data_IF_575771104202
#
_entry.id   IF_575771104202
#
_cell.length_a   1.000
_cell.length_b   1.000
_cell.length_c   1.000
_cell.angle_alpha   90.00
_cell.angle_beta   90.00
_cell.angle_gamma   90.00
#
_symmetry.space_group_name_H-M   'P 1'
#
loop_
_entity.id
_entity.type
_entity.pdbx_description
1 polymer ?
#
# COMPACT_ATOMS: atom_id res chain seq x y z
N UNK A 1 -20.72 2.16 6.47
CA UNK A 1 -20.95 3.33 6.42
C UNK A 1 -22.20 3.54 7.78
N UNK A 2 -21.40 4.72 7.99
CA UNK A 2 -21.76 5.61 9.29
C UNK A 2 -21.31 5.28 10.49
N UNK A 3 -20.20 4.25 10.33
CA UNK A 3 -19.47 3.47 12.22
C UNK A 3 -18.35 4.59 11.82
N UNK A 4 -18.25 5.04 12.71
CA UNK A 4 -17.62 6.05 13.65
C UNK A 4 -16.00 5.44 14.44
N UNK A 5 -14.36 5.67 13.48
CA UNK A 5 -13.18 5.75 14.27
C UNK A 5 -12.63 6.98 15.20
N UNK A 6 -12.57 6.85 16.62
CA UNK A 6 -11.91 7.79 17.19
C UNK A 6 -12.57 9.43 17.39
N UNK A 7 -14.04 9.38 16.92
CA UNK A 7 -15.28 9.71 16.86
C UNK A 7 -14.45 11.11 15.53
N UNK A 8 -13.45 11.01 14.98
CA UNK A 8 -12.74 11.94 13.91
C UNK A 8 -12.98 11.34 12.61
N UNK A 9 -13.46 10.42 12.17
CA UNK A 9 -13.06 9.47 10.71
C UNK A 9 -14.44 8.42 10.90
N UNK A 10 -15.43 9.19 9.79
CA UNK A 10 -16.66 8.71 9.33
C UNK A 10 -16.85 7.13 8.31
N UNK A 11 -16.65 6.36 8.27
CA UNK A 11 -16.39 5.36 7.30
C UNK A 11 -17.73 5.59 5.97
N UNK A 12 -17.48 5.95 4.80
CA UNK A 12 -18.02 6.25 4.07
C UNK A 12 -18.96 4.42 3.04
N UNK A 13 -17.43 3.80 2.65
CA UNK A 13 -17.99 2.77 1.66
C UNK A 13 -16.27 1.87 2.00
N UNK A 14 -16.61 0.75 1.57
CA UNK A 14 -15.70 0.09 1.43
C UNK A 14 -14.84 -0.04 -0.36
N UNK A 15 -13.73 0.54 -0.58
CA UNK A 15 -13.03 0.34 -1.60
C UNK A 15 -12.24 -0.25 -2.40
N UNK A 16 -11.71 -1.16 -1.30
CA UNK A 16 -10.92 -2.50 -1.60
C UNK A 16 -10.68 -3.35 -0.76
N UNK A 17 -10.18 -4.52 -0.87
CA UNK A 17 -10.35 -5.98 0.18
C UNK A 17 -8.77 -6.38 -0.69
N UNK A 18 -7.97 -6.65 0.32
CA UNK A 18 -7.09 -7.06 0.16
C UNK A 18 -7.11 -8.97 0.98
N UNK A 19 -5.36 -9.26 0.99
CA UNK A 19 -5.56 -10.56 1.53
C UNK A 19 -5.52 -10.41 3.37
N UNK A 20 -5.10 -9.63 4.04
CA UNK A 20 -5.23 -9.10 5.06
C UNK A 20 -5.57 -7.96 5.51
N UNK A 21 -5.97 -6.88 4.86
CA UNK A 21 -6.61 -5.74 5.54
C UNK A 21 -7.81 -5.57 4.57
N UNK A 22 -8.52 -4.59 4.72
CA UNK A 22 -10.02 -3.95 4.21
C UNK A 22 -8.93 -2.30 3.97
N UNK A 23 -9.74 -1.47 2.56
CA UNK A 23 -9.65 -0.02 2.30
C UNK A 23 -10.80 0.36 2.42
N UNK A 24 -11.32 1.67 3.08
CA UNK A 24 -12.61 2.26 3.08
C UNK A 24 -12.42 3.54 2.71
N UNK A 25 -12.72 4.13 2.16
CA UNK A 25 -13.17 5.58 1.99
C UNK A 25 -14.27 5.92 3.01
N UNK A 26 -12.94 7.43 3.75
CA UNK A 26 -13.52 7.88 4.93
C UNK A 26 -13.68 9.58 4.98
N UNK A 27 -14.28 9.87 5.61
CA UNK A 27 -14.43 11.36 5.64
C UNK A 27 -13.69 11.91 7.40
N UNK A 28 -12.75 12.14 6.75
CA UNK A 28 -12.07 13.03 8.64
C UNK A 28 -12.76 14.53 8.95
N UNK A 29 -13.45 14.57 9.83
CA UNK A 29 -14.51 15.49 10.29
C UNK A 29 -13.58 16.67 10.65
N UNK A 30 -12.43 16.23 11.54
CA UNK A 30 -11.25 17.53 12.42
C UNK A 30 -10.83 18.35 11.06
N UNK A 31 -10.28 17.57 9.50
CA UNK A 31 -9.94 18.50 8.50
C UNK A 31 -10.41 18.90 7.73
N UNK A 32 -11.92 18.19 7.22
CA UNK A 32 -12.70 18.36 6.52
C UNK A 32 -12.25 17.96 5.32
N UNK A 33 -11.80 16.33 5.33
CA UNK A 33 -11.40 15.96 3.74
C UNK A 33 -11.37 14.46 4.13
N UNK A 34 -11.66 14.38 2.40
CA UNK A 34 -11.60 12.66 2.26
C UNK A 34 -10.33 12.07 2.85
N UNK A 35 -10.48 10.73 2.97
CA UNK A 35 -9.14 9.72 3.59
C UNK A 35 -9.08 8.58 3.04
N UNK A 36 -8.34 7.56 2.93
CA UNK A 36 -8.75 6.21 3.18
C UNK A 36 -7.65 5.63 4.30
N UNK A 37 -8.84 4.31 4.57
CA UNK A 37 -8.28 3.78 6.02
C UNK A 37 -8.09 2.70 5.57
N UNK A 38 -7.21 1.50 5.82
CA UNK A 38 -6.63 0.51 5.79
C UNK A 38 -6.91 -0.06 6.91
N UNK A 39 -7.65 -0.79 6.88
CA UNK A 39 -8.21 -1.70 8.51
C UNK A 39 -7.44 -3.17 8.52
N UNK A 40 -6.70 -3.77 9.31
CA UNK A 40 -6.26 -5.45 9.19
C UNK A 40 -7.48 -6.06 9.94
N UNK A 41 -7.81 -6.67 9.01
CA UNK A 41 -8.74 -7.92 9.34
C UNK A 41 -8.62 -8.26 10.63
N UNK A 42 -9.98 -8.75 11.34
CA UNK A 42 -9.92 -9.13 12.66
C UNK A 42 -9.01 -10.51 12.49
N UNK A 43 -9.46 -11.55 11.88
CA UNK A 43 -8.86 -12.58 11.40
C UNK A 43 -7.52 -12.60 12.15
N UNK A 44 -6.77 -11.75 11.58
CA UNK A 44 -4.94 -11.23 11.51
C UNK A 44 -4.48 -9.69 12.98
N UNK A 45 -5.88 -9.56 13.71
CA UNK A 45 -5.60 -8.71 14.73
C UNK A 45 -5.12 -9.17 15.69
N UNK A 46 -5.19 -10.52 16.13
CA UNK A 46 -5.05 -11.08 17.22
C UNK A 46 -3.51 -12.22 17.26
N UNK A 47 -3.06 -12.09 16.18
CA UNK A 47 -1.64 -12.41 15.96
C UNK A 47 -0.15 -11.04 15.68
N UNK A 48 0.19 -11.02 17.24
CA UNK A 48 1.23 -10.01 17.46
C UNK A 48 2.46 -9.88 16.51
N UNK A 49 2.82 -10.82 15.46
CA UNK A 49 3.33 -10.70 14.27
C UNK A 49 2.98 -9.95 12.85
N UNK A 50 1.10 -10.04 12.86
CA UNK A 50 0.88 -9.59 11.16
C UNK A 50 0.65 -8.01 12.02
N UNK A 51 0.26 -7.86 13.48
CA UNK A 51 0.00 -6.65 13.94
C UNK A 51 1.00 -5.76 13.52
N UNK A 52 2.47 -6.08 13.99
CA UNK A 52 3.66 -5.73 13.98
C UNK A 52 4.16 -5.18 12.34
N UNK A 53 3.81 -6.28 11.64
CA UNK A 53 4.17 -5.92 10.54
C UNK A 53 3.79 -5.08 9.54
N UNK A 54 2.14 -4.58 9.80
CA UNK A 54 1.28 -3.74 9.59
C UNK A 54 1.80 -2.57 9.58
N UNK A 55 1.81 -2.64 11.22
CA UNK A 55 2.52 -0.84 11.77
C UNK A 55 3.80 -0.80 10.91
N UNK A 56 4.78 -1.51 11.07
CA UNK A 56 5.91 -1.63 10.11
C UNK A 56 5.74 -0.84 9.00
N UNK A 57 5.22 -1.41 7.76
CA UNK A 57 4.86 -0.88 6.68
C UNK A 57 4.22 0.50 6.99
N UNK A 58 3.44 0.56 7.87
CA UNK A 58 3.00 1.95 7.90
C UNK A 58 4.19 3.51 8.57
N UNK A 59 4.90 2.48 9.29
CA UNK A 59 5.83 3.95 9.95
C UNK A 59 6.88 3.99 8.44
N UNK A 60 7.16 3.28 7.67
CA UNK A 60 7.83 3.54 6.91
C UNK A 60 7.25 4.63 5.79
N UNK A 61 6.13 3.99 5.56
CA UNK A 61 5.85 4.82 4.74
C UNK A 61 6.04 6.26 5.03
N UNK A 62 5.23 6.39 6.66
CA UNK A 62 4.80 7.57 7.03
C UNK A 62 5.86 9.20 6.65
N UNK A 63 7.26 8.41 7.14
CA UNK A 63 8.36 9.25 6.49
C UNK A 63 8.43 9.76 4.94
N UNK A 64 8.15 9.00 3.94
CA UNK A 64 7.82 9.53 3.01
C UNK A 64 6.68 10.37 2.37
N UNK A 65 7.65 11.82 1.48
CA UNK A 65 6.46 12.52 1.02
C UNK A 65 7.25 12.73 -0.51
N UNK A 66 5.91 12.29 -1.48
CA UNK A 66 6.57 12.56 -2.59
C UNK A 66 5.30 12.51 -3.72
N UNK A 67 5.41 13.42 -4.96
CA UNK A 67 4.06 13.11 -5.59
C UNK A 67 3.68 11.67 -5.79
N UNK A 68 4.54 10.74 -6.44
CA UNK A 68 4.79 8.84 -6.54
C UNK A 68 4.74 8.29 -5.68
N UNK A 69 3.89 8.98 -4.34
CA UNK A 69 4.19 7.89 -3.20
C UNK A 69 2.98 8.27 -2.09
N UNK A 70 2.19 7.48 -1.96
CA UNK A 70 0.79 7.32 -1.18
C UNK A 70 1.11 7.74 -0.04
N UNK A 71 0.82 8.98 0.78
CA UNK A 71 0.97 9.78 1.82
C UNK A 71 0.34 8.84 2.97
N UNK A 72 0.86 7.99 4.26
CA UNK A 72 0.69 7.83 5.41
C UNK A 72 -0.26 9.10 6.29
N UNK A 73 -0.89 9.62 6.77
CA UNK A 73 -0.87 10.38 7.20
C UNK A 73 -1.09 9.92 9.25
N UNK A 74 -1.51 8.86 9.01
CA UNK A 74 -1.70 7.97 10.83
C UNK A 74 -1.35 7.19 11.07
N UNK A 75 -2.00 6.25 11.81
CA UNK A 75 -1.21 4.84 11.98
C UNK A 75 -1.50 4.62 13.57
N UNK A 76 -2.93 4.01 14.03
CA UNK A 76 -3.78 3.79 14.84
C UNK A 76 -4.36 2.85 15.68
N UNK A 77 -3.67 2.51 16.56
CA UNK A 77 -4.04 1.16 17.12
C UNK A 77 -5.10 1.57 18.33
N UNK A 78 -6.15 0.52 18.75
CA UNK A 78 -7.55 1.33 19.38
C UNK A 78 -7.77 -0.78 19.71
N UNK A 79 -6.87 -1.18 20.89
CA UNK A 79 -7.22 -2.51 21.51
C UNK A 79 -6.96 -3.52 20.21
N UNK A 80 -8.13 -4.32 19.76
CA UNK A 80 -8.30 -4.88 18.67
C UNK A 80 -8.65 -4.49 17.14
N UNK A 81 -8.81 -2.80 17.17
CA UNK A 81 -8.70 -2.58 15.72
C UNK A 81 -7.29 -1.59 15.51
N UNK A 82 -7.07 -2.34 14.60
CA UNK A 82 -5.34 -1.68 13.96
C UNK A 82 -5.92 -1.42 12.17
N UNK A 83 -5.46 0.40 12.34
CA UNK A 83 -5.49 0.75 11.27
C UNK A 83 -4.52 1.91 10.46
N UNK A 84 -4.64 2.05 9.15
CA UNK A 84 -3.98 3.12 8.71
C UNK A 84 -4.71 4.33 7.82
N UNK A 85 -4.56 5.71 8.41
CA UNK A 85 -4.77 6.31 7.33
C UNK A 85 -4.15 6.83 6.42
N UNK A 86 -4.51 7.29 5.37
CA UNK A 86 -3.74 7.76 4.28
C UNK A 86 -4.39 8.51 3.65
N UNK A 87 -3.51 8.93 2.45
CA UNK A 87 -4.35 9.49 1.03
C UNK A 87 -5.09 9.33 0.24
N UNK A 88 -6.26 9.94 0.06
CA UNK A 88 -7.05 9.14 -0.52
C UNK A 88 -7.07 8.97 -2.43
N UNK A 89 -6.65 8.31 -2.97
CA UNK A 89 -6.26 8.37 -4.50
C UNK A 89 -7.55 8.06 -5.26
N UNK A 90 -8.45 9.30 -5.74
CA UNK A 90 -9.61 9.35 -7.09
C UNK A 90 -8.61 8.40 -8.16
N UNK A 91 -9.01 7.48 -7.88
CA UNK A 91 -8.40 6.18 -9.46
C UNK A 91 -8.22 5.33 -9.76
N UNK A 92 -8.15 4.32 -10.12
CA UNK A 92 -7.69 2.49 -10.29
C UNK A 92 -6.44 2.44 -9.86
N UNK A 93 -6.29 0.67 -9.77
CA UNK A 93 -5.16 0.12 -9.85
C UNK A 93 -4.64 -0.22 -11.10
N UNK A 94 -3.10 0.52 -11.15
CA UNK A 94 -2.56 0.34 -12.70
C UNK A 94 -2.53 -1.68 -13.04
N UNK A 95 -3.29 -2.52 -12.63
CA UNK A 95 -3.63 -3.72 -12.67
C UNK A 95 -4.82 -3.61 -13.50
N UNK A 96 -6.15 -3.24 -12.30
CA UNK A 96 -6.86 -3.36 -12.98
C UNK A 96 -7.25 -1.92 -14.56
N UNK A 97 -6.37 -0.59 -14.55
CA UNK A 97 -6.20 -0.50 -15.94
C UNK A 97 -5.47 -1.06 -16.95
N UNK A 98 -4.60 -1.89 -16.68
CA UNK A 98 -3.73 -2.93 -18.00
C UNK A 98 -4.81 -3.62 -18.48
N UNK A 99 -5.93 -4.16 -17.22
CA UNK A 99 -7.18 -5.36 -17.33
C UNK A 99 -8.30 -4.57 -18.35
N UNK A 100 -8.03 -3.26 -18.39
CA UNK A 100 -9.47 -2.92 -18.66
C UNK A 100 -9.14 -2.52 -20.17
N UNK A 101 -8.18 -1.65 -20.10
CA UNK A 101 -7.58 -1.85 -21.51
C UNK A 101 -6.62 -2.72 -22.67
N UNK A 102 -6.48 -4.04 -21.86
CA UNK A 102 -5.47 -4.94 -22.86
C UNK A 102 -4.38 -4.86 -22.67
N UNK A 103 -3.58 -3.72 -23.34
CA UNK A 103 -2.08 -3.45 -23.05
C UNK A 103 -2.15 -1.74 -23.28
N UNK A 104 -0.50 -1.41 -22.77
CA UNK A 104 -0.04 -0.49 -22.90
C UNK A 104 0.42 0.06 -24.00
N UNK A 105 0.66 1.22 -24.52
CA UNK A 105 1.24 1.99 -25.77
C UNK A 105 2.93 1.97 -24.79
N UNK A 106 3.64 2.03 -26.08
CA UNK A 106 5.24 2.59 -25.72
C UNK A 106 5.25 3.33 -24.52
N UNK A 107 4.98 4.97 -25.02
CA UNK A 107 4.57 6.21 -24.93
C UNK A 107 4.11 6.18 -23.00
N UNK A 108 3.29 5.41 -23.16
CA UNK A 108 2.24 5.46 -21.83
C UNK A 108 3.20 4.67 -20.94
N UNK A 109 3.71 3.14 -20.85
CA UNK A 109 4.31 2.65 -20.76
C UNK A 109 5.53 3.50 -19.63
N UNK A 110 6.17 3.99 -20.53
CA UNK A 110 7.39 4.79 -20.52
C UNK A 110 7.12 6.05 -19.20
N UNK A 111 6.17 6.30 -19.63
CA UNK A 111 5.15 7.20 -19.01
C UNK A 111 5.16 6.84 -17.42
N UNK A 112 4.62 6.27 -17.30
CA UNK A 112 4.27 5.32 -16.29
C UNK A 112 5.69 5.09 -15.33
N UNK A 113 6.08 5.03 -16.17
CA UNK A 113 7.82 4.05 -15.37
C UNK A 113 8.48 4.93 -14.69
N UNK A 114 8.48 6.19 -15.47
CA UNK A 114 9.62 7.29 -14.82
C UNK A 114 8.64 7.92 -13.05
N UNK A 115 7.41 7.94 -13.59
CA UNK A 115 6.70 8.38 -12.13
C UNK A 115 6.78 7.15 -11.32
N UNK A 116 7.02 6.16 -11.43
CA UNK A 116 7.37 4.89 -10.10
C UNK A 116 9.09 5.35 -9.74
N UNK A 117 9.69 4.92 -10.86
CA UNK A 117 10.92 5.26 -10.58
C UNK A 117 11.13 6.57 -9.91
N UNK A 118 10.92 7.75 -10.07
CA UNK A 118 10.94 8.87 -9.35
C UNK A 118 10.32 8.83 -7.87
N UNK A 119 9.08 8.29 -7.84
CA UNK A 119 8.93 7.58 -6.15
C UNK A 119 9.58 6.80 -5.20
N UNK A 120 10.20 5.49 -5.87
CA UNK A 120 11.14 4.66 -5.50
C UNK A 120 12.19 5.20 -5.12
N UNK A 121 12.50 6.12 -6.26
CA UNK A 121 14.42 7.03 -6.04
C UNK A 121 13.76 7.89 -4.91
N UNK A 122 12.99 8.06 -4.21
CA UNK A 122 12.60 9.28 -2.94
C UNK A 122 12.74 8.03 -1.66
N UNK A 123 12.07 6.95 -2.08
CA UNK A 123 11.94 6.17 -0.71
C UNK A 123 13.64 5.84 -0.76
N UNK A 124 14.27 4.99 -1.57
CA UNK A 124 15.46 4.62 -1.59
C UNK A 124 16.50 6.27 -1.16
N UNK A 125 16.26 6.96 -1.19
CA UNK A 125 17.29 7.86 -0.99
C UNK A 125 17.26 8.50 1.13
N UNK A 126 15.40 8.07 1.18
CA UNK A 126 15.29 7.52 2.86
C UNK A 126 15.82 6.09 3.34
N UNK A 127 16.80 5.14 2.80
CA UNK A 127 16.79 3.93 2.74
C UNK A 127 15.59 3.00 3.21
N UNK A 128 14.82 3.74 1.99
CA UNK A 128 13.02 1.96 2.12
C UNK A 128 13.28 1.53 1.06
N UNK A 129 13.31 0.19 1.22
CA UNK A 129 13.09 -0.59 -0.02
C UNK A 129 11.68 -0.43 -0.32
N UNK A 130 11.20 -0.92 -1.32
CA UNK A 130 9.66 -1.23 -1.42
C UNK A 130 9.06 -2.89 -1.41
N UNK A 131 10.06 -3.53 -1.92
CA UNK A 131 10.35 -5.38 -2.08
C UNK A 131 8.97 -5.64 -2.24
N UNK A 132 7.98 -5.04 -2.71
CA UNK A 132 6.48 -5.63 -3.17
C UNK A 132 5.96 -4.71 -4.49
N UNK A 133 6.92 -4.50 -5.35
CA UNK A 133 6.35 -3.43 -6.77
C UNK A 133 5.89 -4.35 -7.61
N UNK A 134 4.59 -3.99 -7.99
CA UNK A 134 3.64 -4.72 -8.83
C UNK A 134 2.30 -3.84 -9.45
N UNK A 135 1.99 -4.16 -10.05
CA UNK A 135 0.88 -3.34 -10.66
C UNK A 135 -0.30 -3.22 -10.07
N UNK A 136 -0.64 -4.20 -8.80
CA UNK A 136 -1.47 -4.06 -7.98
C UNK A 136 -1.51 -2.93 -6.75
N UNK A 137 0.03 -2.70 -6.39
CA UNK A 137 0.42 -1.31 -5.27
C UNK A 137 0.77 -0.24 -6.57
N UNK A 138 0.31 0.09 -7.34
CA UNK A 138 0.39 1.33 -7.98
C UNK A 138 -1.25 1.57 -8.65
N UNK A 139 -1.14 3.07 -8.07
CA UNK A 139 -2.39 3.88 -8.25
C UNK A 139 -2.31 4.84 -9.43
N UNK A 140 -3.15 4.39 -10.26
CA UNK A 140 -3.08 5.49 -11.56
C UNK A 140 -4.40 6.57 -11.01
N UNK A 141 -4.41 7.99 -10.76
CA UNK A 141 -5.47 8.69 -10.77
C UNK A 141 -6.02 9.47 -11.91
N UNK A 142 -7.03 9.85 -11.69
CA UNK A 142 -8.03 10.39 -12.86
C UNK A 142 -7.26 11.64 -14.07
N UNK A 143 -6.34 12.26 -13.41
CA UNK A 143 -5.48 13.18 -13.89
C UNK A 143 -4.02 12.28 -14.38
N UNK A 144 -3.83 11.24 -14.48
CA UNK A 144 -2.52 10.49 -14.82
C UNK A 144 -1.26 10.48 -13.67
N UNK A 145 -1.39 11.02 -13.18
CA UNK A 145 -0.41 11.01 -12.01
C UNK A 145 -0.77 9.24 -11.61
N UNK A 146 0.73 8.53 -11.30
CA UNK A 146 0.98 7.37 -10.84
C UNK A 146 1.22 7.60 -9.33
N UNK A 147 1.12 6.59 -8.37
CA UNK A 147 1.71 6.51 -6.82
C UNK A 147 1.87 5.20 -6.69
N UNK A 148 3.08 5.37 -6.20
CA UNK A 148 2.80 3.66 -5.64
C UNK A 148 2.48 3.75 -3.54
N UNK A 149 1.89 2.57 -3.57
CA UNK A 149 1.70 2.51 -2.32
C UNK A 149 1.67 0.72 -1.87
N UNK A 150 1.46 0.41 -0.27
CA UNK A 150 1.88 -0.48 -0.08
C UNK A 150 3.33 -0.97 0.13
N UNK A 151 4.74 -0.13 0.78
CA UNK A 151 5.50 -0.50 1.11
C UNK A 151 5.76 -1.87 1.95
N UNK A 152 6.31 -3.25 0.99
CA UNK A 152 6.59 -4.00 1.83
C UNK A 152 7.40 -4.48 2.22
N UNK A 153 8.07 -3.68 3.35
CA UNK A 153 8.63 -4.01 4.43
C UNK A 153 8.80 -4.83 5.13
N UNK A 154 7.84 -5.64 5.16
CA UNK A 154 7.26 -6.61 6.41
C UNK A 154 7.73 -7.72 5.69
N UNK A 155 8.09 -7.89 4.05
CA UNK A 155 8.31 -9.29 3.72
C UNK A 155 9.88 -9.42 3.77
N UNK A 156 11.01 -8.99 4.39
CA UNK A 156 12.10 -8.62 4.87
C UNK A 156 12.60 -9.52 6.03
N UNK A 157 11.59 -9.33 6.95
CA UNK A 157 11.79 -10.19 8.39
C UNK A 157 11.03 -11.65 8.53
N UNK A 158 10.19 -12.06 7.31
CA UNK A 158 9.63 -13.78 7.31
C UNK A 158 10.26 -14.33 6.19
N UNK A 159 11.70 -14.17 6.30
CA UNK A 159 12.43 -15.46 5.31
C UNK A 159 12.92 -16.50 6.00
N UNK A 160 12.05 -16.46 7.21
CA UNK A 160 12.06 -17.85 7.89
C UNK A 160 11.02 -18.50 7.13
N UNK A 161 9.97 -18.18 6.82
CA UNK A 161 8.75 -19.22 6.53
C UNK A 161 8.29 -18.97 5.58
N UNK A 162 8.91 -19.48 4.51
CA UNK A 162 8.67 -20.00 3.25
C UNK A 162 7.25 -20.89 3.28
N UNK A 163 6.18 -20.65 3.44
CA UNK A 163 4.98 -21.32 3.89
C UNK A 163 4.01 -21.01 3.19
N UNK A 164 3.79 -21.74 1.50
CA UNK A 164 2.83 -21.61 0.54
C UNK A 164 1.47 -20.41 0.62
N UNK A 165 1.73 -19.18 0.67
CA UNK A 165 0.87 -18.31 0.77
C UNK A 165 1.17 -16.69 -0.48
N UNK A 166 2.25 -17.44 -0.90
CA UNK A 166 3.10 -16.35 -1.97
C UNK A 166 2.31 -16.44 -3.37
N UNK A 167 1.16 -16.38 -3.39
CA UNK A 167 0.36 -17.25 -4.95
C UNK A 167 -0.01 -16.00 -5.40
N UNK A 168 0.12 -14.81 -5.01
CA UNK A 168 -0.45 -13.52 -5.59
C UNK A 168 1.02 -12.92 -6.62
N UNK A 169 2.00 -12.22 -5.97
CA UNK A 169 3.66 -12.30 -6.03
C UNK A 169 4.21 -12.64 -6.44
N UNK A 170 4.18 -13.68 -7.08
CA UNK A 170 5.53 -14.81 -7.40
C UNK A 170 5.92 -14.15 -8.68
N UNK A 171 5.28 -13.86 -9.72
CA UNK A 171 5.19 -12.83 -10.99
C UNK A 171 6.28 -12.15 -10.92
N UNK A 172 6.07 -11.09 -9.80
CA UNK A 172 7.02 -9.78 -9.97
C UNK A 172 8.27 -10.00 -8.89
N UNK A 173 8.63 -10.82 -8.14
CA UNK A 173 9.72 -11.16 -7.26
C UNK A 173 10.90 -11.10 -7.84
N UNK A 174 12.11 -10.67 -7.23
CA UNK A 174 13.37 -10.86 -7.74
C UNK A 174 14.44 -12.06 -7.83
N UNK A 175 15.09 -12.77 -8.45
CA UNK A 175 15.68 -13.94 -8.09
C UNK A 175 16.41 -13.89 -6.81
N UNK A 176 16.55 -12.73 -6.14
CA UNK A 176 17.49 -12.76 -4.84
C UNK A 176 16.70 -12.57 -3.93
N UNK A 177 15.28 -12.24 -3.85
CA UNK A 177 14.06 -12.39 -3.04
C UNK A 177 13.41 -13.69 -3.23
N UNK A 178 13.75 -14.46 -4.18
CA UNK A 178 13.35 -15.72 -4.77
C UNK A 178 13.67 -16.82 -3.83
N UNK A 179 15.47 -16.39 -3.27
CA UNK A 179 16.21 -17.39 -2.90
C UNK A 179 16.29 -16.82 -1.34
N UNK A 180 15.45 -15.95 -0.90
CA UNK A 180 15.55 -15.61 0.39
C UNK A 180 16.68 -14.59 1.12
N UNK A 181 16.93 -14.60 -0.08
CA UNK A 181 18.12 -13.09 0.06
C UNK A 181 17.87 -12.15 0.42
N UNK A 182 18.83 -10.83 1.21
CA UNK A 182 18.44 -9.82 1.29
C UNK A 182 18.39 -9.02 -0.37
N UNK A 183 17.35 -7.68 -0.41
CA UNK A 183 17.41 -7.25 -1.62
C UNK A 183 17.90 -5.71 -0.82
N UNK A 184 18.70 -4.93 -1.50
CA UNK A 184 19.12 -3.63 -1.69
C UNK A 184 18.16 -2.99 -2.58
N UNK A 185 18.07 -1.44 -2.69
CA UNK A 185 17.60 -0.77 -3.38
C UNK A 185 17.99 -0.62 -4.78
#
# INVERSE_FOLDING_TARGET
>A
PGTYLQDRYEILSLIGTGGMSEVYQAKCHTLNRLVAIKVLKDEYSQDANFVSKFKMEAQAAAGLSHPNIVSVYDVVDEGSLHYIVMELIEGITLKSYILKKGHLGVKETIGIAIQVAQGLAAAHDQHIVHRDIKPQNMIISRDGKVKVADFGIARAVSSQTIGVNAVGSVHYISPEQAKGNYSDG
#
